data_IF_639077535075
#
_entry.id   IF_639077535075
#
_cell.length_a   1.000
_cell.length_b   1.000
_cell.length_c   1.000
_cell.angle_alpha   90.00
_cell.angle_beta   90.00
_cell.angle_gamma   90.00
#
_symmetry.space_group_name_H-M   'P 1'
#
loop_
_entity.id
_entity.type
_entity.pdbx_description
1 polymer ?
#
# COMPACT_ATOMS: atom_id res chain seq x y z
N UNK A 1 8.86 -16.04 -5.64
CA UNK A 1 9.82 -15.12 -4.53
C UNK A 1 9.85 -15.23 -3.28
N UNK A 2 10.70 -15.15 -2.55
CA UNK A 2 10.52 -15.56 -1.35
C UNK A 2 9.99 -15.13 0.03
N UNK A 3 9.26 -15.49 0.62
CA UNK A 3 8.39 -14.71 1.86
C UNK A 3 8.96 -13.12 2.36
N UNK A 4 10.97 -13.40 2.49
CA UNK A 4 11.14 -12.69 3.11
C UNK A 4 11.61 -11.59 2.15
N UNK A 5 11.77 -11.42 0.52
CA UNK A 5 12.06 -10.60 -0.33
C UNK A 5 10.42 -9.83 -0.23
N UNK A 6 9.83 -10.06 -0.21
CA UNK A 6 8.45 -9.40 -0.29
C UNK A 6 8.42 -8.69 1.15
N UNK A 7 8.65 -9.05 1.87
CA UNK A 7 8.95 -8.35 3.47
C UNK A 7 9.44 -7.13 3.35
N UNK A 8 10.70 -7.61 2.87
CA UNK A 8 11.89 -6.07 2.60
C UNK A 8 11.38 -5.51 1.55
N UNK A 9 10.67 -5.96 0.52
CA UNK A 9 9.82 -4.38 -0.50
C UNK A 9 9.02 -3.83 0.84
N UNK A 10 7.91 -4.45 1.17
CA UNK A 10 6.83 -3.43 1.92
C UNK A 10 7.73 -2.71 2.73
N UNK A 11 8.59 -3.33 3.49
CA UNK A 11 9.31 -2.20 4.54
C UNK A 11 10.21 -0.94 3.66
N UNK A 12 10.53 -1.31 2.66
CA UNK A 12 11.24 -0.06 1.71
C UNK A 12 10.06 0.80 1.33
N UNK A 13 8.71 0.29 0.99
CA UNK A 13 7.33 1.59 0.72
C UNK A 13 7.67 1.66 1.54
N UNK A 14 7.24 1.14 2.86
CA UNK A 14 6.81 1.81 4.21
C UNK A 14 7.95 3.21 4.62
N UNK A 15 9.10 2.63 4.60
CA UNK A 15 9.95 3.81 4.61
C UNK A 15 9.86 5.06 3.75
N UNK A 16 9.55 5.01 2.23
CA UNK A 16 9.39 6.02 1.45
C UNK A 16 8.43 6.60 1.54
N UNK A 17 6.98 5.89 2.00
CA UNK A 17 5.86 6.43 2.38
C UNK A 17 5.79 7.58 3.89
N UNK A 18 6.90 7.10 4.65
CA UNK A 18 7.00 7.92 5.78
C UNK A 18 7.53 9.03 5.20
N UNK A 19 9.15 8.89 4.27
CA UNK A 19 9.50 10.15 3.66
C UNK A 19 8.55 10.83 3.02
N UNK A 20 7.49 10.62 2.11
CA UNK A 20 6.50 11.44 1.76
C UNK A 20 5.08 12.28 2.72
N UNK A 21 5.27 12.01 3.78
CA UNK A 21 4.53 11.91 4.79
C UNK A 21 5.60 13.52 4.96
N UNK A 22 6.77 13.57 5.40
CA UNK A 22 7.69 14.84 5.30
C UNK A 22 7.41 15.84 4.59
N UNK A 23 7.88 15.40 3.04
CA UNK A 23 8.09 16.37 2.36
C UNK A 23 6.77 16.58 1.55
N UNK A 24 5.32 15.95 2.27
CA UNK A 24 3.86 16.79 1.84
C UNK A 24 4.21 18.36 2.53
N UNK A 25 4.56 18.67 3.95
CA UNK A 25 4.90 19.80 4.04
C UNK A 25 5.04 20.85 3.58
N UNK A 26 5.70 20.58 1.99
CA UNK A 26 6.38 21.74 1.38
C UNK A 26 5.38 22.13 0.30
N UNK A 27 4.53 21.00 -0.19
CA UNK A 27 3.30 21.33 -1.59
C UNK A 27 2.51 21.87 -1.57
N UNK A 28 1.70 22.05 -2.33
CA UNK A 28 0.30 21.94 -2.66
C UNK A 28 -0.47 21.24 -1.78
N UNK A 29 -1.85 21.19 -1.59
CA UNK A 29 -2.70 20.66 -0.89
C UNK A 29 -1.86 19.43 -0.21
N UNK A 30 -1.13 19.87 0.85
CA UNK A 30 -1.28 19.21 1.92
C UNK A 30 -1.37 18.29 2.70
N UNK A 31 -2.47 18.63 3.23
CA UNK A 31 -3.13 17.89 3.98
C UNK A 31 -3.84 16.48 2.85
N UNK A 32 -3.54 16.47 1.59
CA UNK A 32 -4.11 15.54 0.79
C UNK A 32 -2.76 14.59 0.54
N UNK A 33 -1.64 14.81 0.05
CA UNK A 33 -0.84 14.67 -0.18
C UNK A 33 -0.18 13.70 1.44
N UNK A 34 -0.56 14.63 2.68
CA UNK A 34 -0.29 13.85 3.78
C UNK A 34 -0.93 12.53 4.15
N UNK A 35 -2.49 13.31 4.08
CA UNK A 35 -3.29 12.07 4.61
C UNK A 35 -3.32 10.61 3.29
N UNK A 36 -2.90 11.17 1.77
CA UNK A 36 -1.98 9.80 1.12
C UNK A 36 -1.24 8.88 1.35
N UNK A 37 -0.36 9.70 1.98
CA UNK A 37 1.29 8.91 2.49
C UNK A 37 1.03 8.52 3.35
N UNK A 38 0.02 8.91 4.41
CA UNK A 38 -0.22 8.47 6.11
C UNK A 38 -0.57 6.67 5.42
N UNK A 39 -1.78 6.89 4.56
CA UNK A 39 -2.82 5.71 4.51
C UNK A 39 -1.77 4.70 3.49
N UNK A 40 -0.87 4.96 3.02
CA UNK A 40 0.26 4.52 2.06
C UNK A 40 1.16 3.42 3.03
N UNK A 41 1.46 4.23 4.22
CA UNK A 41 2.42 3.79 5.37
C UNK A 41 1.44 2.37 5.84
N UNK A 42 0.43 2.97 6.84
CA UNK A 42 -0.48 2.24 7.39
C UNK A 42 -0.58 0.66 6.52
N UNK A 43 -1.11 0.94 5.39
CA UNK A 43 -1.31 0.02 4.63
C UNK A 43 -0.28 -1.21 4.65
N UNK A 44 1.11 -0.75 3.89
CA UNK A 44 2.13 -1.49 3.91
C UNK A 44 2.59 -2.26 4.98
N UNK A 45 1.88 -1.42 6.38
CA UNK A 45 2.22 -2.03 7.81
C UNK A 45 1.69 -3.41 8.05
N UNK A 46 0.26 -3.18 7.61
CA UNK A 46 -0.42 -4.21 7.55
C UNK A 46 -0.75 -5.08 6.80
N UNK A 47 0.28 -5.09 5.54
CA UNK A 47 -0.12 -6.33 4.61
C UNK A 47 1.10 -6.90 5.38
N UNK A 48 2.67 -6.02 5.84
CA UNK A 48 3.69 -6.99 6.62
C UNK A 48 3.12 -7.97 7.25
N UNK A 49 2.09 -7.48 8.55
CA UNK A 49 1.54 -7.75 9.41
C UNK A 49 0.85 -9.30 9.28
N UNK A 50 0.10 -9.14 7.76
CA UNK A 50 -0.79 -10.28 7.53
C UNK A 50 0.20 -11.31 6.83
N UNK A 51 1.16 -11.21 6.10
CA UNK A 51 2.05 -12.05 5.66
C UNK A 51 2.86 -12.58 6.63
N UNK A 52 3.42 -12.03 7.51
CA UNK A 52 4.02 -12.92 8.90
C UNK A 52 3.02 -13.58 9.45
N UNK A 53 1.59 -13.59 10.27
CA UNK A 53 0.49 -14.07 10.84
C UNK A 53 -0.24 -15.34 9.72
N UNK A 54 -0.64 -14.95 8.42
CA UNK A 54 -1.24 -15.81 7.12
C UNK A 54 -0.85 -16.07 6.35
N UNK A 55 0.55 -15.86 5.95
CA UNK A 55 1.23 -15.88 4.88
C UNK A 55 0.70 -15.21 3.63
N UNK A 56 1.02 -15.47 2.12
CA UNK A 56 1.07 -14.49 1.31
C UNK A 56 0.19 -14.65 0.56
N UNK A 57 -0.41 -16.09 0.62
CA UNK A 57 -1.81 -16.20 -0.43
C UNK A 57 -3.02 -15.69 0.22
N UNK A 58 -3.76 -15.74 1.76
CA UNK A 58 -4.29 -15.66 2.09
C UNK A 58 -4.34 -13.79 2.48
N UNK A 59 -2.99 -13.20 2.63
CA UNK A 59 -3.16 -11.63 2.29
C UNK A 59 -3.26 -11.14 1.29
N UNK A 60 -3.12 -11.99 0.04
CA UNK A 60 -3.02 -11.69 -1.35
C UNK A 60 -4.58 -11.47 -1.31
N UNK A 61 -5.54 -12.90 -1.43
CA UNK A 61 -6.99 -12.69 -1.30
C UNK A 61 -7.83 -11.30 -0.71
N UNK A 62 -7.42 -11.19 0.49
CA UNK A 62 -8.03 -9.94 1.34
C UNK A 62 -7.28 -8.53 0.53
N UNK A 63 -6.04 -8.49 -0.41
CA UNK A 63 -6.06 -7.75 -0.74
C UNK A 63 -6.67 -7.25 -2.13
N UNK A 64 -6.99 -8.54 -2.16
CA UNK A 64 -7.66 -7.80 -3.85
C UNK A 64 -9.21 -7.67 -3.41
N UNK A 65 -9.70 -8.10 -2.79
CA UNK A 65 -11.56 -7.85 -1.97
C UNK A 65 -11.44 -6.42 -1.34
N UNK A 66 -10.54 -6.01 -0.53
CA UNK A 66 -10.21 -4.44 -0.03
C UNK A 66 -10.01 -3.49 -1.56
N UNK A 67 -8.69 -4.26 -2.61
CA UNK A 67 -8.65 -3.32 -3.67
C UNK A 67 -9.93 -3.09 -4.41
N UNK A 68 -11.49 -4.27 -4.59
CA UNK A 68 -12.16 -3.90 -5.22
C UNK A 68 -13.20 -3.28 -4.45
N UNK A 69 -13.06 -3.02 -3.50
CA UNK A 69 -13.89 -2.52 -2.37
C UNK A 69 -13.83 -0.96 -2.63
N UNK A 70 -12.53 0.02 -2.95
CA UNK A 70 -12.46 0.73 -2.73
C UNK A 70 -12.98 1.84 -3.81
N UNK A 71 -12.58 1.09 -5.25
CA UNK A 71 -13.42 1.51 -6.35
C UNK A 71 -12.61 2.82 -6.83
N UNK A 72 -12.89 3.48 -7.79
CA UNK A 72 -12.45 4.99 -8.06
C UNK A 72 -13.42 6.06 -7.11
N UNK A 73 -12.59 6.22 -5.69
CA UNK A 73 -12.80 7.38 -4.83
C UNK A 73 -11.72 8.50 -5.43
N UNK A 74 -11.84 9.74 -4.85
CA UNK A 74 -10.54 10.49 -5.28
C UNK A 74 -10.26 11.30 -3.80
N UNK A 75 -10.99 10.63 -2.47
CA UNK A 75 -10.45 10.75 -1.21
C UNK A 75 -9.08 10.21 -0.65
N UNK A 76 -7.90 11.07 -0.43
CA UNK A 76 -6.43 11.26 -0.18
C UNK A 76 -6.57 9.46 0.26
N UNK A 77 -7.71 9.11 1.93
CA UNK A 77 -6.96 7.90 2.15
C UNK A 77 -7.10 6.93 1.19
N UNK A 78 -8.63 6.87 0.92
CA UNK A 78 -8.36 5.39 -0.44
C UNK A 78 -7.62 5.56 -1.49
N UNK A 79 -7.28 6.65 -2.10
CA UNK A 79 -6.13 6.57 -3.27
C UNK A 79 -4.91 6.26 -2.77
N UNK A 80 -4.89 6.54 -1.47
CA UNK A 80 -3.11 6.14 -0.18
C UNK A 80 -3.42 4.46 -0.71
N UNK A 81 -4.48 3.95 0.17
CA UNK A 81 -4.36 2.71 0.59
C UNK A 81 -4.89 1.85 -1.47
N UNK A 82 -5.24 2.50 -2.27
CA UNK A 82 -5.53 1.23 -3.79
C UNK A 82 -3.95 1.56 -4.00
N UNK A 83 -3.47 3.12 -3.93
CA UNK A 83 -2.18 2.33 -4.37
C UNK A 83 -0.84 1.78 -3.76
N UNK A 84 -1.19 1.29 -2.22
CA UNK A 84 -0.37 0.60 -1.58
C UNK A 84 -0.70 -0.69 -2.38
N UNK A 85 -1.83 -0.88 -2.64
CA UNK A 85 -2.50 -2.72 -3.00
C UNK A 85 -1.69 -2.59 -4.33
N UNK A 86 -1.95 -1.80 -5.91
CA UNK A 86 -1.35 -1.68 -6.43
C UNK A 86 0.43 -1.89 -6.15
N UNK A 87 0.81 -1.40 -5.55
CA UNK A 87 2.34 -1.75 -5.66
C UNK A 87 2.83 -3.13 -4.63
N UNK A 88 1.45 -3.46 -3.61
CA UNK A 88 1.81 -4.63 -3.32
C UNK A 88 1.90 -5.92 -4.94
N UNK A 89 0.93 -5.50 -5.49
CA UNK A 89 0.45 -6.68 -6.50
C UNK A 89 1.82 -6.54 -7.46
N UNK A 90 2.28 -5.48 -7.88
CA UNK A 90 3.49 -5.55 -8.65
C UNK A 90 4.25 -5.96 -8.25
N UNK A 91 4.68 -5.83 -6.69
CA UNK A 91 5.62 -6.65 -5.96
C UNK A 91 5.70 -7.80 -6.39
N UNK A 92 4.54 -8.32 -6.24
CA UNK A 92 4.24 -9.98 -6.64
C UNK A 92 4.26 -10.34 -7.91
N UNK A 93 4.46 -9.93 -8.82
CA UNK A 93 5.01 -9.86 -10.18
C UNK A 93 3.38 -9.89 -10.43
N UNK A 94 1.74 -8.85 -10.19
CA UNK A 94 0.74 -9.01 -10.63
C UNK A 94 0.21 -7.74 -11.32
N UNK A 95 -0.02 -7.49 -12.12
CA UNK A 95 -0.60 -6.68 -12.98
C UNK A 95 -2.05 -5.89 -12.40
N UNK A 96 -1.94 -4.70 -11.53
CA UNK A 96 -3.28 -4.50 -10.99
C UNK A 96 -4.29 -4.02 -11.90
N UNK A 97 -4.12 -4.19 -13.61
CA UNK A 97 -4.97 -3.63 -14.31
C UNK A 97 -6.17 -4.88 -14.60
N UNK A 98 -5.22 -6.06 -14.10
CA UNK A 98 -5.72 -7.30 -14.38
C UNK A 98 -6.93 -8.20 -13.08
N UNK A 99 -6.92 -6.55 -11.73
CA UNK A 99 -7.97 -7.27 -10.78
C UNK A 99 -9.16 -7.01 -10.67
#
# INVERSE_FOLDING_TARGET
MEKDEILKGLDAFAKLAKQDILKSAVVSDREYWEQNAKARYEKYKELYKNIEEKGIDETLKIAIEEYKLIGESSDAISRGRKRALESFFVLLGIDPSQI
#
